data_IF_056240032368
#
_entry.id   IF_056240032368
#
_cell.length_a   1.000
_cell.length_b   1.000
_cell.length_c   1.000
_cell.angle_alpha   90.00
_cell.angle_beta   90.00
_cell.angle_gamma   90.00
#
_symmetry.space_group_name_H-M   'P 1'
#
loop_
_entity.id
_entity.type
_entity.pdbx_description
1 polymer ?
#
# COMPACT_ATOMS: atom_id res chain seq x y z
N UNK A 1 7.16 9.47 10.85
CA UNK A 1 6.15 8.67 11.90
C UNK A 1 5.62 8.23 11.54
N UNK A 2 4.08 9.15 12.10
CA UNK A 2 2.59 8.81 12.16
C UNK A 2 1.84 8.32 10.72
N UNK A 3 2.45 9.23 9.82
CA UNK A 3 1.55 8.54 8.18
C UNK A 3 2.62 7.04 8.15
N UNK A 4 3.67 6.85 8.56
CA UNK A 4 3.55 5.93 7.96
C UNK A 4 3.69 4.74 8.35
N UNK A 5 2.55 4.46 9.77
CA UNK A 5 2.20 3.78 10.77
C UNK A 5 0.89 3.85 10.37
N UNK A 6 -0.03 4.70 10.42
CA UNK A 6 -1.56 4.71 9.59
C UNK A 6 -1.41 4.23 7.80
N UNK A 7 -0.60 3.96 7.22
CA UNK A 7 -0.34 4.23 5.75
C UNK A 7 -0.33 2.13 6.53
N UNK A 8 0.82 1.78 7.32
CA UNK A 8 1.09 0.31 7.38
C UNK A 8 -0.52 -0.62 8.11
N UNK A 9 -1.09 0.31 8.87
CA UNK A 9 -2.36 -0.39 9.18
C UNK A 9 -3.75 0.10 8.71
N UNK A 10 -3.48 0.65 7.48
CA UNK A 10 -4.32 0.72 5.84
C UNK A 10 -3.66 -0.47 5.41
N UNK A 11 -2.57 -1.21 5.11
CA UNK A 11 -2.03 -2.15 4.15
C UNK A 11 -2.60 -3.19 5.66
N UNK A 12 -2.65 -3.53 6.70
CA UNK A 12 -2.72 -4.67 7.71
C UNK A 12 -4.79 -4.93 7.47
N UNK A 13 -4.88 -4.00 7.28
CA UNK A 13 -6.68 -3.89 6.92
C UNK A 13 -7.01 -4.75 5.93
N UNK A 14 -6.13 -4.52 4.95
CA UNK A 14 -6.60 -5.14 3.58
C UNK A 14 -5.91 -6.77 3.60
N UNK A 15 -5.31 -7.26 4.71
CA UNK A 15 -4.50 -8.39 4.71
C UNK A 15 -3.39 -8.11 3.24
N UNK A 16 -2.29 -6.61 3.01
CA UNK A 16 -1.80 -6.73 2.43
C UNK A 16 -0.08 -6.54 3.26
N UNK A 17 0.12 -6.60 4.46
CA UNK A 17 1.09 -6.43 5.21
C UNK A 17 0.96 -7.79 6.14
N UNK A 18 1.66 -8.83 6.08
CA UNK A 18 2.01 -9.63 6.70
C UNK A 18 2.99 -9.49 8.21
N UNK A 19 2.95 -10.07 9.24
CA UNK A 19 3.80 -9.78 10.18
C UNK A 19 5.48 -9.83 9.82
N UNK A 20 5.53 -10.61 8.82
CA UNK A 20 6.96 -10.89 8.71
C UNK A 20 7.75 -9.79 7.73
N UNK A 21 6.94 -8.39 6.95
CA UNK A 21 7.16 -7.78 6.47
C UNK A 21 7.60 -6.46 7.10
N UNK A 22 6.98 -6.10 8.59
CA UNK A 22 7.28 -5.25 9.57
C UNK A 22 8.56 -4.73 9.62
N UNK A 23 9.29 -5.68 9.65
CA UNK A 23 11.29 -5.38 10.06
C UNK A 23 11.90 -4.41 8.73
N UNK A 24 11.00 -4.48 7.84
CA UNK A 24 11.30 -3.98 6.15
C UNK A 24 10.65 -2.83 6.57
N UNK A 25 9.75 -2.28 7.20
CA UNK A 25 9.01 -0.62 7.01
C UNK A 25 9.80 -0.39 8.32
N UNK A 26 10.05 -1.15 9.27
CA UNK A 26 10.79 -0.48 10.44
C UNK A 26 12.31 -0.31 10.35
N UNK A 27 12.78 -1.05 9.11
CA UNK A 27 14.00 -0.92 8.76
C UNK A 27 14.22 0.72 8.30
N UNK A 28 13.05 0.56 7.42
CA UNK A 28 13.05 2.35 6.59
C UNK A 28 13.27 3.49 7.10
N UNK A 29 11.94 2.88 8.30
CA UNK A 29 11.84 4.53 9.39
C UNK A 29 12.71 4.73 9.85
N UNK A 30 14.06 3.82 10.52
CA UNK A 30 15.09 4.25 10.90
C UNK A 30 16.14 4.89 10.22
N UNK A 31 16.30 4.51 9.32
CA UNK A 31 16.84 5.11 8.29
C UNK A 31 16.39 6.71 7.59
N UNK A 32 15.42 6.83 7.65
CA UNK A 32 14.39 8.35 8.18
C UNK A 32 14.92 8.71 9.44
N UNK A 33 15.65 8.30 10.21
CA UNK A 33 16.24 9.09 11.36
C UNK A 33 15.42 8.95 12.59
N UNK A 34 14.22 7.80 12.21
CA UNK A 34 13.43 7.75 14.10
C UNK A 34 14.39 6.94 14.80
N UNK A 35 14.41 7.11 15.79
CA UNK A 35 15.46 7.13 16.76
C UNK A 35 14.48 5.60 17.92
N UNK A 36 13.35 5.70 17.96
CA UNK A 36 12.51 4.71 18.42
C UNK A 36 12.93 3.39 18.74
N UNK A 37 12.98 2.99 20.05
CA UNK A 37 13.51 1.96 20.49
C UNK A 37 12.59 0.73 19.75
N UNK A 38 11.08 0.80 20.10
CA UNK A 38 10.82 -0.37 19.76
C UNK A 38 10.24 -0.11 17.97
N UNK A 39 11.22 0.85 17.19
CA UNK A 39 11.39 0.51 15.71
C UNK A 39 12.43 -0.23 15.86
N UNK A 40 13.69 0.33 16.37
CA UNK A 40 14.94 -0.78 16.61
C UNK A 40 14.79 -2.21 16.56
N UNK A 41 13.63 -2.37 17.79
CA UNK A 41 13.69 -3.90 18.02
C UNK A 41 12.87 -4.65 16.53
N UNK A 42 11.88 -3.66 16.53
CA UNK A 42 10.67 -4.38 15.22
C UNK A 42 12.16 -4.58 13.83
N UNK A 43 12.86 -3.99 13.76
CA UNK A 43 13.61 -3.48 12.28
C UNK A 43 15.19 -4.27 12.69
N UNK A 44 15.00 -5.25 13.83
CA UNK A 44 16.42 -6.20 14.33
C UNK A 44 15.08 -7.40 14.32
N UNK A 45 13.90 -7.95 13.86
CA UNK A 45 13.17 -8.73 14.05
C UNK A 45 13.65 -9.89 12.56
N UNK A 46 13.10 -10.95 12.82
CA UNK A 46 13.64 -11.94 11.53
C UNK A 46 12.55 -11.87 10.50
N UNK A 47 12.32 -12.02 9.22
CA UNK A 47 11.45 -12.01 7.97
C UNK A 47 10.63 -13.26 8.60
N UNK A 48 10.95 -14.22 9.36
CA UNK A 48 9.90 -15.25 9.83
C UNK A 48 9.52 -14.99 11.49
N UNK A 49 9.35 -13.66 11.36
CA UNK A 49 8.89 -13.24 12.75
C UNK A 49 6.88 -13.60 12.67
N UNK A 50 6.34 -13.85 13.66
CA UNK A 50 4.87 -14.33 14.06
C UNK A 50 4.46 -12.89 14.22
N UNK A 51 3.22 -13.00 14.26
CA UNK A 51 2.40 -11.98 14.38
C UNK A 51 2.43 -11.26 15.78
N UNK A 52 2.03 -12.62 17.22
CA UNK A 52 2.64 -12.61 18.29
C UNK A 52 3.48 -11.19 18.69
N UNK A 53 5.40 -11.55 18.09
CA UNK A 53 6.39 -11.17 18.06
C UNK A 53 6.15 -9.40 17.79
N UNK A 54 5.64 -9.35 16.77
CA UNK A 54 5.32 -7.72 16.07
C UNK A 54 3.98 -7.21 16.45
N UNK A 55 2.82 -7.97 17.10
CA UNK A 55 2.06 -6.85 17.12
C UNK A 55 1.92 -6.10 18.57
N UNK A 56 2.87 -6.59 19.87
CA UNK A 56 2.59 -5.99 20.88
C UNK A 56 3.48 -4.60 20.93
N UNK A 57 4.84 -4.83 19.80
CA UNK A 57 5.71 -3.56 19.46
C UNK A 57 4.52 -2.69 18.45
N UNK A 58 4.19 -2.68 17.11
CA UNK A 58 3.22 -2.10 16.70
C UNK A 58 2.03 -1.95 17.38
N UNK A 59 1.37 -2.29 18.07
CA UNK A 59 0.32 -1.92 18.89
C UNK A 59 1.08 -0.46 19.85
N UNK A 60 2.33 -0.58 20.31
CA UNK A 60 2.90 0.37 21.45
C UNK A 60 3.34 2.01 20.46
N UNK A 61 3.64 1.29 19.40
CA UNK A 61 3.71 2.48 18.53
C UNK A 61 2.66 3.13 18.13
N UNK A 62 1.48 2.60 17.80
CA UNK A 62 0.44 3.11 17.51
C UNK A 62 -0.48 4.08 18.31
N UNK A 63 -0.18 3.22 19.75
CA UNK A 63 -0.83 4.14 20.90
C UNK A 63 0.19 5.24 21.14
N UNK A 64 1.67 4.96 21.33
CA UNK A 64 2.30 6.27 21.35
C UNK A 64 2.14 7.48 20.56
N UNK A 65 2.19 7.34 18.74
CA UNK A 65 2.20 8.27 17.94
C UNK A 65 0.49 8.50 17.75
N UNK A 66 -0.42 8.34 18.85
CA UNK A 66 -1.82 8.45 18.61
C UNK A 66 -2.30 7.81 16.76
N UNK A 67 -1.96 6.85 16.19
CA UNK A 67 -2.42 6.06 15.42
C UNK A 67 -3.89 5.39 15.80
N UNK A 68 -4.90 5.62 14.93
CA UNK A 68 -6.25 4.69 15.05
C UNK A 68 -5.99 3.98 13.90
N UNK A 69 -6.70 2.67 13.93
CA UNK A 69 -6.97 2.05 12.84
C UNK A 69 -7.89 2.92 12.08
N UNK A 70 -7.17 2.90 11.03
CA UNK A 70 -7.97 3.63 10.09
C UNK A 70 -9.25 2.91 9.38
N UNK A 71 -10.52 3.57 8.93
CA UNK A 71 -12.02 3.18 8.53
C UNK A 71 -11.48 2.71 6.90
N UNK A 72 -12.51 2.19 6.37
CA UNK A 72 -12.14 1.96 5.03
C UNK A 72 -11.92 3.02 3.68
N UNK A 73 -12.71 3.34 4.45
CA UNK A 73 -12.33 4.73 2.89
C UNK A 73 -11.06 5.03 3.13
N UNK A 74 -10.60 5.95 4.12
CA UNK A 74 -9.18 6.36 4.76
C UNK A 74 -8.31 5.19 4.04
N UNK A 75 -8.75 3.84 4.83
CA UNK A 75 -7.14 2.78 4.63
C UNK A 75 -7.33 2.67 2.68
N UNK A 76 -7.98 2.80 1.94
CA UNK A 76 -7.83 2.56 0.59
C UNK A 76 -7.53 4.07 0.11
N UNK A 77 -8.09 4.83 0.34
CA UNK A 77 -6.67 6.62 -0.09
C UNK A 77 -5.82 6.31 0.51
N UNK A 78 -5.31 5.99 1.30
CA UNK A 78 -3.52 5.98 2.39
C UNK A 78 -3.00 4.55 1.07
N UNK A 79 -3.72 3.46 0.58
CA UNK A 79 -3.03 2.63 -0.11
C UNK A 79 -2.79 3.36 -1.39
N UNK A 80 -3.93 3.71 -2.04
CA UNK A 80 -4.09 4.80 -3.62
C UNK A 80 -2.73 5.87 -3.49
N UNK A 81 -2.46 6.66 -2.45
CA UNK A 81 -1.91 7.52 -2.31
C UNK A 81 -0.31 6.81 -2.51
N UNK A 82 0.18 5.80 -1.26
CA UNK A 82 1.37 4.88 -1.52
C UNK A 82 1.84 4.55 -2.85
N UNK A 83 0.67 3.93 -3.34
CA UNK A 83 0.90 3.48 -4.68
C UNK A 83 1.55 4.27 -5.67
N UNK A 84 0.32 5.46 -5.39
CA UNK A 84 1.03 7.09 -6.35
C UNK A 84 2.43 7.48 -6.17
N UNK A 85 2.59 7.60 -4.72
CA UNK A 85 4.60 8.04 -4.37
C UNK A 85 5.30 6.59 -4.69
N UNK A 86 4.76 5.47 -4.54
CA UNK A 86 5.80 4.25 -5.48
C UNK A 86 6.05 4.54 -6.72
N UNK A 87 4.81 4.86 -7.93
CA UNK A 87 4.79 4.82 -8.75
C UNK A 87 6.28 6.72 -9.13
N UNK A 88 6.05 7.22 -8.54
CA UNK A 88 6.84 8.43 -8.66
C UNK A 88 7.89 7.82 -8.30
N UNK A 89 8.53 7.47 -7.47
CA UNK A 89 9.96 7.06 -7.40
C UNK A 89 10.56 5.76 -8.41
N UNK A 90 9.69 5.14 -8.71
CA UNK A 90 10.08 3.98 -9.89
C UNK A 90 8.35 4.34 -11.26
N UNK A 91 9.35 4.47 -12.10
CA UNK A 91 8.21 4.95 -13.41
C UNK A 91 7.95 3.69 -14.22
N UNK A 92 8.17 2.33 -13.58
CA UNK A 92 7.96 1.45 -14.58
C UNK A 92 6.83 0.63 -14.27
N UNK A 93 5.94 0.22 -15.56
CA UNK A 93 4.96 -0.78 -15.60
C UNK A 93 4.04 -0.64 -14.90
N UNK A 94 3.61 -0.17 -13.67
CA UNK A 94 2.84 -0.63 -12.79
C UNK A 94 1.37 -0.09 -12.35
N UNK A 95 1.12 1.07 -13.80
CA UNK A 95 -0.53 1.63 -13.91
C UNK A 95 -1.59 0.64 -13.77
N UNK A 96 -1.33 -0.45 -14.75
CA UNK A 96 -2.72 -1.31 -14.52
C UNK A 96 -2.50 -2.35 -13.75
N UNK A 97 -1.07 -2.62 -12.81
CA UNK A 97 -1.26 -3.17 -11.72
C UNK A 97 -2.39 -2.96 -10.34
N UNK A 98 -1.95 -1.50 -10.39
CA UNK A 98 -2.25 0.13 -9.07
C UNK A 98 -3.80 -0.16 -9.49
N UNK A 99 -4.32 0.06 -10.90
CA UNK A 99 -5.42 0.07 -11.33
C UNK A 99 -6.10 -1.26 -10.48
N UNK A 100 -5.76 -2.31 -11.14
CA UNK A 100 -6.67 -3.86 -10.44
C UNK A 100 -6.28 -3.34 -8.85
N UNK A 101 -5.27 -3.12 -8.48
CA UNK A 101 -5.12 -2.78 -6.91
C UNK A 101 -6.58 -2.36 -5.82
N UNK A 102 -6.47 -1.32 -6.77
CA UNK A 102 -7.25 -0.56 -6.20
C UNK A 102 -9.14 -0.94 -6.15
N UNK A 103 -9.07 -1.25 -7.41
CA UNK A 103 -10.64 -1.95 -7.95
C UNK A 103 -10.61 -3.00 -6.80
N UNK A 104 -9.77 -3.64 -6.41
CA UNK A 104 -10.30 -4.89 -5.60
C UNK A 104 -10.20 -4.45 -3.85
N UNK A 105 -9.72 -3.22 -3.74
CA UNK A 105 -9.94 -3.00 -2.42
C UNK A 105 -11.22 -2.15 -2.16
N UNK A 106 -11.96 -2.03 -3.14
CA UNK A 106 -13.23 -0.90 -2.68
C UNK A 106 -14.08 -2.11 -2.81
N UNK A 107 -15.05 -2.74 -2.11
CA UNK A 107 -16.62 -3.28 -2.41
C UNK A 107 -17.48 -2.77 -3.31
N UNK A 108 -18.22 -3.83 -3.57
CA UNK A 108 -19.18 -2.94 -4.71
C UNK A 108 -20.36 -1.47 -4.14
N UNK A 109 -20.57 -1.75 -2.81
CA UNK A 109 -21.38 -0.71 -2.61
C UNK A 109 -19.99 0.51 -1.78
N UNK A 110 -18.69 0.57 -2.16
CA UNK A 110 -18.08 1.66 -1.68
C UNK A 110 -17.99 2.71 -2.29
N UNK A 111 -18.45 4.03 -2.15
CA UNK A 111 -18.49 5.47 -2.55
C UNK A 111 -16.88 6.20 -2.62
N UNK A 112 -16.60 5.30 -3.38
CA UNK A 112 -15.23 6.31 -3.37
C UNK A 112 -14.81 6.50 -5.35
N UNK A 113 -15.20 7.53 -5.89
CA UNK A 113 -14.94 7.83 -7.53
C UNK A 113 -13.84 7.48 -8.08
N UNK A 114 -12.50 7.23 -7.04
CA UNK A 114 -11.26 6.76 -7.81
C UNK A 114 -11.10 5.41 -7.63
N UNK A 115 -12.27 4.82 -6.81
CA UNK A 115 -12.44 2.99 -6.51
C UNK A 115 -13.10 2.76 -7.54
N UNK A 116 -14.18 3.36 -7.87
CA UNK A 116 -15.74 2.81 -9.04
C UNK A 116 -15.08 2.76 -10.35
N UNK A 117 -13.89 4.39 -10.72
CA UNK A 117 -13.10 4.12 -11.79
C UNK A 117 -12.33 3.36 -11.82
N UNK A 118 -11.73 3.22 -11.07
CA UNK A 118 -10.46 1.76 -10.98
C UNK A 118 -11.02 0.48 -11.41
N UNK A 119 -12.08 -0.12 -10.40
CA UNK A 119 -12.97 -0.86 -10.75
C UNK A 119 -13.42 -1.17 -12.56
N UNK A 120 -14.09 -0.08 -13.18
CA UNK A 120 -14.45 0.14 -14.39
C UNK A 120 -12.99 -0.09 -15.48
N UNK A 121 -12.17 0.39 -14.94
CA UNK A 121 -10.75 0.08 -16.14
C UNK A 121 -10.56 -0.99 -15.85
N UNK A 122 -10.74 -2.08 -14.53
CA UNK A 122 -9.95 -3.46 -14.32
C UNK A 122 -11.06 -4.65 -15.58
N UNK A 123 -12.00 -4.33 -15.49
CA UNK A 123 -12.43 -4.61 -16.75
C UNK A 123 -12.19 -4.43 -17.92
N UNK A 124 -12.06 -3.04 -18.63
CA UNK A 124 -11.39 -3.25 -19.96
C UNK A 124 -9.56 -3.74 -19.71
N UNK A 125 -8.85 -3.67 -18.96
CA UNK A 125 -7.77 -4.73 -18.51
C UNK A 125 -7.63 -5.89 -18.46
N UNK A 126 -8.85 -6.31 -18.05
CA UNK A 126 -9.34 -7.71 -18.10
C UNK A 126 -9.51 -8.45 -19.62
N UNK A 127 -10.51 -7.52 -20.60
CA UNK A 127 -10.59 -8.43 -21.79
C UNK A 127 -9.23 -7.32 -22.79
N UNK A 128 -8.64 -6.73 -22.15
CA UNK A 128 -7.38 -6.49 -22.83
C UNK A 128 -7.79 -5.28 -24.00
N UNK A 129 -8.80 -4.95 -24.13
CA UNK A 129 -9.29 -3.56 -24.81
C UNK A 129 -8.76 -2.21 -24.84
N UNK A 130 -7.84 -2.62 -22.97
CA UNK A 130 -7.26 -0.87 -23.05
C UNK A 130 -6.01 -1.07 -23.86
N UNK A 131 -5.85 0.26 -24.57
CA UNK A 131 -4.80 1.35 -24.41
C UNK A 131 -4.31 1.61 -23.06
N UNK A 132 -3.40 1.29 -22.61
CA UNK A 132 -2.94 1.88 -21.45
C UNK A 132 -3.55 3.51 -21.77
N UNK A 133 -4.55 3.87 -21.32
CA UNK A 133 -4.86 4.92 -20.78
C UNK A 133 -3.49 6.17 -19.89
N UNK A 134 -2.72 6.96 -21.05
CA UNK A 134 -1.61 7.70 -20.23
C UNK A 134 -2.39 8.58 -19.27
N UNK A 135 -3.44 9.24 -19.45
CA UNK A 135 -4.42 9.72 -19.29
C UNK A 135 -4.52 9.43 -17.47
N UNK A 136 -4.84 8.59 -17.33
CA UNK A 136 -4.94 7.99 -15.85
C UNK A 136 -4.30 7.69 -15.22
N UNK A 137 -2.71 7.33 -15.74
CA UNK A 137 -1.58 7.29 -15.18
C UNK A 137 -1.19 8.98 -14.91
N UNK A 138 -0.82 10.04 -15.38
CA UNK A 138 -1.34 10.98 -15.21
C UNK A 138 -1.61 11.30 -14.21
N UNK A 139 -2.69 11.29 -14.11
CA UNK A 139 -4.13 11.68 -12.48
C UNK A 139 -3.66 10.65 -11.52
N UNK A 140 -3.08 9.49 -11.65
CA UNK A 140 -2.91 8.87 -10.33
C UNK A 140 -1.31 9.22 -9.80
N UNK A 141 -0.76 9.94 -11.16
CA UNK A 141 0.70 10.53 -10.21
C UNK A 141 0.19 12.38 -9.47
N UNK A 142 -0.95 12.55 -9.44
CA UNK A 142 -1.54 14.06 -8.96
C UNK A 142 -1.96 13.47 -7.84
N UNK A 143 -1.99 12.60 -7.22
CA UNK A 143 -2.58 11.92 -6.05
C UNK A 143 -1.63 12.88 -4.84
N UNK A 144 -2.12 13.32 -3.73
CA UNK A 144 -1.32 14.44 -2.80
C UNK A 144 -0.78 13.05 -2.31
N UNK A 145 0.73 13.58 -2.21
CA UNK A 145 1.52 12.69 -2.01
C UNK A 145 1.23 12.71 0.03
N UNK A 146 1.99 11.33 0.28
CA UNK A 146 1.91 10.97 1.74
C UNK A 146 3.57 11.95 2.33
N UNK A 147 4.56 12.22 1.70
CA UNK A 147 5.30 12.81 1.95
C UNK A 147 6.20 11.71 2.96
N UNK A 148 6.18 10.12 3.16
CA UNK A 148 7.45 9.38 3.49
C UNK A 148 8.66 9.47 2.71
N UNK A 149 9.31 8.72 3.14
CA UNK A 149 11.27 8.56 2.65
C UNK A 149 10.59 7.52 1.67
N UNK A 150 11.10 7.29 0.55
CA UNK A 150 11.37 6.45 -0.63
C UNK A 150 12.00 4.99 0.11
N UNK A 151 12.42 4.57 0.98
CA UNK A 151 12.62 3.73 1.86
C UNK A 151 11.39 3.11 2.66
N UNK A 152 10.72 3.85 2.59
CA UNK A 152 9.27 3.47 3.60
C UNK A 152 8.37 3.12 2.76
N UNK A 153 8.43 3.89 1.49
CA UNK A 153 7.00 3.73 0.33
C UNK A 153 7.45 2.23 -0.38
N UNK A 154 8.60 1.98 -0.64
CA UNK A 154 9.36 1.10 -1.23
C UNK A 154 8.94 -0.40 -0.15
N UNK A 155 8.89 -0.31 1.13
CA UNK A 155 9.03 -1.19 1.82
C UNK A 155 7.78 -1.68 2.16
N UNK A 156 6.30 -0.41 2.52
CA UNK A 156 5.30 -0.71 2.50
C UNK A 156 4.41 -1.29 1.18
N UNK A 157 4.78 -0.68 -0.10
CA UNK A 157 4.55 -1.08 -1.89
C UNK A 157 4.90 -2.56 -2.02
N UNK A 158 5.51 -2.50 -1.29
CA UNK A 158 6.24 -4.11 -1.46
C UNK A 158 5.37 -5.20 -1.56
N UNK A 159 4.24 -5.67 -1.03
CA UNK A 159 3.80 -6.70 -0.65
C UNK A 159 2.50 -6.82 -1.34
N UNK A 160 2.01 -5.58 -1.80
CA UNK A 160 0.72 -4.69 -2.29
C UNK A 160 1.28 -5.32 -3.76
N UNK A 161 2.38 -4.96 -4.05
CA UNK A 161 2.95 -5.20 -5.80
C UNK A 161 3.00 -6.64 -6.06
N UNK A 162 3.41 -7.56 -4.92
CA UNK A 162 3.32 -9.09 -4.91
C UNK A 162 1.89 -9.65 -5.26
N UNK A 163 0.90 -9.02 -4.50
CA UNK A 163 -0.70 -9.47 -5.25
C UNK A 163 -0.92 -9.22 -6.75
N UNK A 164 -0.27 -8.31 -7.06
CA UNK A 164 -0.60 -7.83 -8.91
C UNK A 164 -0.48 -8.99 -9.07
N UNK A 165 -1.66 -9.61 -9.88
CA UNK A 165 -1.34 -10.52 -11.35
C UNK A 165 -0.64 -10.07 -12.25
N UNK A 166 0.33 -11.40 -12.53
CA UNK A 166 1.27 -11.38 -13.34
C UNK A 166 1.06 -11.27 -14.63
N UNK A 167 -0.18 -12.84 -15.00
CA UNK A 167 -0.40 -13.06 -16.18
C UNK A 167 -1.94 -12.20 -16.10
N UNK A 168 -2.60 -12.03 -17.15
CA UNK A 168 -3.58 -11.60 -17.99
C UNK A 168 -4.59 -12.88 -17.72
N UNK A 169 -5.85 -12.45 -16.72
CA UNK A 169 -7.03 -13.50 -16.61
C UNK A 169 -7.19 -14.24 -18.03
N UNK A 170 -7.97 -15.44 -17.85
CA UNK A 170 -8.34 -15.59 -19.42
C UNK A 170 -9.98 -14.65 -19.96
N UNK A 171 -9.73 -14.59 -21.21
CA UNK A 171 -10.64 -14.00 -21.72
C UNK A 171 -11.92 -14.08 -22.07
N UNK A 172 -13.18 -14.15 -20.79
CA UNK A 172 -14.46 -14.91 -21.68
C UNK A 172 -15.53 -13.80 -22.15
N UNK A 173 -15.87 -13.96 -23.13
CA UNK A 173 -16.87 -12.88 -23.12
C UNK A 173 -18.72 -14.37 -23.47
#
# INVERSE_FOLDING_TARGET
MRVALSVARAAERHSRLAPGDWPAVAVGMLVEGNEDPEVAELAGASRQVSGWDTEPLVSALCERYGVPSPGPEDSTDLLARLMADDLRVRPASVTAPMIRLLARLAPPDFESDLACRCYAMEEYLNCGCAQIDFGFEAELRRLPSLRLSDSVVQALARPLRSTLPTARPPCGH
#
